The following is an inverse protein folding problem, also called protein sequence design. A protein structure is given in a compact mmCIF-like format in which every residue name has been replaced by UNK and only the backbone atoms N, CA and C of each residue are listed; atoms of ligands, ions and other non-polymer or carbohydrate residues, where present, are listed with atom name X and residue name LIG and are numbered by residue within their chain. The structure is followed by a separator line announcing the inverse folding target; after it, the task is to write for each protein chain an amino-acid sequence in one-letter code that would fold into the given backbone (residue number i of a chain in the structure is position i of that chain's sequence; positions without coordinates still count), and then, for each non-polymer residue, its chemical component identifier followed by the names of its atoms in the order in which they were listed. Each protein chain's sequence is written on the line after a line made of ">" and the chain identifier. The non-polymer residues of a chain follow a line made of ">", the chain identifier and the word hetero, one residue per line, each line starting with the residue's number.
data_IF_083229002926
#
_entry.id   IF_083229002926
#
_cell.length_a   1.000
_cell.length_b   1.000
_cell.length_c   1.000
_cell.angle_alpha   90.00
_cell.angle_beta   90.00
_cell.angle_gamma   90.00
#
_symmetry.space_group_name_H-M   'P 1'
#
loop_
_entity.id
_entity.type
_entity.pdbx_description
1 polymer ?
#
# COMPACT_ATOMS: atom_id res chain seq x y z
N UNK A 1 -13.26 0.21 -6.58
CA UNK A 1 -13.04 -0.81 -6.33
C UNK A 1 -13.82 -1.31 -5.24
N UNK A 2 -14.27 -2.35 -5.41
CA UNK A 2 -15.62 -3.14 -4.30
C UNK A 2 -15.21 -3.68 -3.28
N UNK A 3 -14.32 -3.22 -2.26
CA UNK A 3 -14.27 -3.75 -0.52
C UNK A 3 -15.56 -4.93 -0.20
N UNK A 4 -15.95 -6.40 0.18
CA UNK A 4 -17.12 -6.15 0.64
C UNK A 4 -17.22 -6.26 1.99
N UNK A 5 -18.37 -5.81 2.70
CA UNK A 5 -18.65 -5.79 4.01
C UNK A 5 -18.23 -6.70 4.50
N UNK A 6 -17.06 -6.42 5.84
CA UNK A 6 -17.04 -7.78 6.55
C UNK A 6 -18.26 -8.22 7.45
N UNK A 7 -18.19 -9.78 7.03
CA UNK A 7 -19.27 -10.18 7.72
C UNK A 7 -18.62 -11.16 9.57
N UNK A 8 -17.46 -10.84 9.57
CA UNK A 8 -17.00 -11.86 10.33
C UNK A 8 -15.56 -10.84 11.11
N UNK A 9 -15.05 -11.55 12.70
CA UNK A 9 -14.42 -10.12 13.07
C UNK A 9 -13.03 -10.81 12.08
N UNK A 10 -12.59 -11.75 11.45
CA UNK A 10 -11.69 -12.36 10.91
C UNK A 10 -11.36 -10.81 9.65
N UNK A 11 -11.97 -11.23 9.16
CA UNK A 11 -12.45 -9.68 7.84
C UNK A 11 -12.02 -8.78 8.28
N UNK A 12 -12.99 -8.15 9.36
CA UNK A 12 -12.65 -6.91 10.19
C UNK A 12 -11.44 -6.67 10.33
N UNK A 13 -10.89 -7.78 11.20
CA UNK A 13 -9.31 -7.23 11.69
C UNK A 13 -8.27 -7.26 10.10
N UNK A 14 -8.73 -7.89 9.27
CA UNK A 14 -7.52 -7.96 7.92
C UNK A 14 -7.56 -6.73 7.30
N UNK A 15 -8.62 -6.57 7.65
CA UNK A 15 -9.47 -4.45 6.77
C UNK A 15 -8.75 -3.88 7.75
N UNK A 16 -8.57 -3.87 9.27
CA UNK A 16 -8.47 -2.85 9.57
C UNK A 16 -6.98 -3.04 9.74
N UNK A 17 -6.19 -3.91 9.93
CA UNK A 17 -4.45 -4.15 9.87
C UNK A 17 -4.26 -3.06 8.36
N UNK A 18 -5.32 -3.72 7.41
CA UNK A 18 -4.33 -2.74 6.06
C UNK A 18 -4.64 -1.21 6.16
N UNK A 19 -5.77 -0.77 6.71
CA UNK A 19 -6.20 0.57 7.17
C UNK A 19 -4.68 1.23 8.19
N UNK A 20 -4.48 0.47 9.00
CA UNK A 20 -3.42 0.91 9.95
C UNK A 20 -2.06 1.07 9.10
N UNK A 21 -1.65 -0.04 8.25
CA UNK A 21 -0.80 0.12 7.33
C UNK A 21 -0.98 1.29 6.51
N UNK A 22 -2.04 1.74 6.04
CA UNK A 22 -2.08 3.50 5.43
C UNK A 22 -1.94 4.30 6.36
N UNK A 23 -2.29 4.44 7.88
CA UNK A 23 -2.28 5.50 8.73
C UNK A 23 -1.20 6.36 8.15
N UNK A 24 0.06 5.85 7.52
CA UNK A 24 1.30 7.24 7.95
C UNK A 24 0.65 7.86 6.67
N UNK A 25 -0.09 7.56 5.90
CA UNK A 25 -0.45 8.79 4.62
C UNK A 25 -2.12 9.43 4.94
N UNK A 26 -2.66 9.02 6.07
CA UNK A 26 -3.86 9.94 6.43
C UNK A 26 -3.82 10.30 7.57
N UNK A 27 -4.64 11.57 7.80
CA UNK A 27 -4.14 12.16 9.18
C UNK A 27 -6.01 12.04 9.71
N UNK A 28 -5.96 12.01 11.08
CA UNK A 28 -7.25 11.34 11.22
C UNK A 28 -8.29 10.26 11.38
N UNK A 29 -7.62 9.17 10.45
CA UNK A 29 -7.70 8.24 10.10
C UNK A 29 -8.49 6.97 11.66
N UNK A 30 -7.73 7.50 12.97
CA UNK A 30 -8.05 6.63 14.03
C UNK A 30 -9.25 6.78 14.74
N UNK A 31 -10.29 7.93 14.40
CA UNK A 31 -11.31 8.20 14.77
C UNK A 31 -12.57 7.48 13.96
N UNK A 32 -11.99 7.43 12.88
CA UNK A 32 -12.82 6.49 12.30
C UNK A 32 -12.71 4.71 12.22
N UNK A 33 -11.46 4.72 12.59
CA UNK A 33 -11.30 2.87 13.05
C UNK A 33 -11.41 2.41 14.29
N UNK A 34 -11.87 3.29 15.59
CA UNK A 34 -12.23 3.01 16.67
C UNK A 34 -13.32 1.98 16.78
N UNK A 35 -14.57 2.77 16.41
CA UNK A 35 -16.03 1.90 16.56
C UNK A 35 -15.70 0.52 15.60
N UNK A 36 -15.27 0.32 14.19
CA UNK A 36 -14.82 -0.67 13.82
C UNK A 36 -13.73 -1.58 14.91
N UNK A 37 -12.55 -1.31 15.52
CA UNK A 37 -11.50 -2.12 16.18
C UNK A 37 -12.89 -2.35 17.41
N UNK A 38 -13.57 -1.94 18.18
CA UNK A 38 -14.41 -2.27 19.33
C UNK A 38 -15.15 -3.84 19.00
N UNK A 39 -15.79 -3.78 17.86
CA UNK A 39 -16.27 -4.85 17.18
C UNK A 39 -15.20 -6.23 17.01
N UNK A 40 -14.21 -5.91 16.66
CA UNK A 40 -13.30 -6.80 17.00
C UNK A 40 -12.96 -7.73 18.35
N UNK A 41 -13.20 -7.06 19.31
CA UNK A 41 -13.27 -7.91 21.09
C UNK A 41 -14.19 -9.55 20.73
N UNK A 42 -13.02 -10.19 21.75
CA UNK A 42 -13.53 -11.49 21.78
C UNK A 42 -14.96 -11.97 21.92
N UNK A 43 -16.15 -11.38 22.52
CA UNK A 43 -17.34 -11.24 22.17
C UNK A 43 -18.21 -10.50 21.26
N UNK A 44 -17.55 -9.94 20.14
CA UNK A 44 -18.10 -8.89 19.33
C UNK A 44 -19.05 -9.90 18.16
N UNK A 45 -20.12 -10.05 17.93
CA UNK A 45 -21.07 -10.62 16.58
C UNK A 45 -21.16 -9.42 15.83
N UNK A 46 -19.87 -9.19 14.81
CA UNK A 46 -19.98 -8.58 14.11
C UNK A 46 -21.35 -8.09 12.89
N UNK A 47 -22.01 -9.36 12.54
CA UNK A 47 -23.57 -8.89 12.04
C UNK A 47 -24.43 -8.46 13.05
N UNK A 48 -24.56 -8.44 14.04
CA UNK A 48 -25.53 -8.09 15.20
C UNK A 48 -25.35 -7.18 15.34
N UNK A 49 -23.95 -6.26 15.28
CA UNK A 49 -23.42 -5.15 16.09
C UNK A 49 -22.89 -3.85 14.95
N UNK A 50 -23.23 -4.75 13.90
CA UNK A 50 -23.06 -3.52 12.43
C UNK A 50 -24.85 -2.50 12.60
N UNK A 51 -24.45 -1.91 12.80
CA UNK A 51 -25.59 -0.57 12.62
C UNK A 51 -25.23 0.48 11.40
N UNK A 52 -25.88 1.43 11.19
CA UNK A 52 -25.53 2.60 10.57
C UNK A 52 -24.42 3.17 10.80
N UNK A 53 -24.05 3.77 12.13
CA UNK A 53 -22.54 4.22 12.39
C UNK A 53 -21.45 3.46 11.92
N UNK A 54 -21.76 1.77 12.35
CA UNK A 54 -20.55 1.17 11.90
C UNK A 54 -20.39 1.37 10.33
N UNK A 55 -21.51 1.13 9.28
CA UNK A 55 -21.50 1.55 8.14
C UNK A 55 -20.97 2.54 7.60
N UNK A 56 -21.20 3.63 8.11
CA UNK A 56 -20.56 4.97 7.80
C UNK A 56 -19.31 5.27 7.92
N UNK A 57 -18.73 4.47 9.24
CA UNK A 57 -17.42 4.69 9.33
C UNK A 57 -16.62 3.96 8.21
N UNK A 58 -17.04 2.62 8.10
CA UNK A 58 -16.64 1.51 6.95
C UNK A 58 -16.53 2.31 5.28
N UNK A 59 -17.59 3.38 5.01
CA UNK A 59 -17.96 3.85 3.90
C UNK A 59 -16.67 5.16 3.73
N UNK A 60 -17.18 6.13 5.04
CA UNK A 60 -15.62 7.24 5.26
C UNK A 60 -14.57 6.29 5.00
N UNK A 61 -13.98 5.40 5.40
CA UNK A 61 -12.47 4.60 5.70
C UNK A 61 -12.01 5.28 4.18
N UNK A 62 -12.99 3.55 3.42
CA UNK A 62 -12.94 3.49 1.96
C UNK A 62 -13.08 4.66 0.95
N UNK A 63 -13.68 5.48 1.37
CA UNK A 63 -13.52 7.03 0.59
C UNK A 63 -12.65 7.49 0.64
N UNK A 64 -11.76 7.60 2.08
CA UNK A 64 -10.57 8.28 2.61
C UNK A 64 -9.36 7.53 1.54
N UNK A 65 -9.13 6.59 1.54
CA UNK A 65 -8.35 5.10 1.28
C UNK A 65 -8.10 5.51 -0.11
N UNK A 66 -9.63 5.09 -1.08
CA UNK A 66 -9.49 5.77 -2.41
C UNK A 66 -9.34 6.71 -3.08
N UNK A 67 -9.43 7.89 -2.03
CA UNK A 67 -8.57 9.32 -2.54
C UNK A 67 -7.27 9.57 -2.20
N UNK A 68 -6.66 8.19 -1.72
CA UNK A 68 -5.31 8.92 -2.00
C UNK A 68 -4.25 8.06 -2.85
N UNK A 69 -3.57 9.57 -3.33
CA UNK A 69 -2.68 9.30 -4.09
C UNK A 69 -1.65 8.24 -4.35
N UNK A 70 -1.68 7.81 -3.09
CA UNK A 70 -0.47 6.72 -3.46
C UNK A 70 -1.08 5.30 -3.70
N UNK A 71 -2.33 5.17 -4.34
CA UNK A 71 -3.35 4.01 -4.48
C UNK A 71 -3.87 4.61 -5.71
N UNK A 72 -3.55 5.52 -6.60
CA UNK A 72 -4.24 5.91 -7.95
C UNK A 72 -3.09 4.77 -9.06
N UNK A 73 -3.95 4.23 -9.54
CA UNK A 73 -3.53 3.43 -11.07
C UNK A 73 -2.64 4.84 -12.20
N UNK A 74 -1.77 3.87 -12.61
CA UNK A 74 -0.51 4.67 -13.48
C UNK A 74 -1.59 5.07 -13.99
N UNK A 75 -1.45 6.37 -14.74
CA UNK A 75 -2.17 6.97 -15.71
C UNK A 75 -1.44 6.84 -17.17
N UNK A 76 -1.70 6.14 -17.85
CA UNK A 76 -0.49 5.56 -19.41
C UNK A 76 -1.30 6.76 -20.54
N UNK A 77 -1.65 7.71 -20.42
CA UNK A 77 -2.18 8.36 -21.55
C UNK A 77 -1.48 9.53 -21.76
N UNK A 78 -1.46 9.22 -23.06
CA UNK A 78 -0.05 10.53 -24.05
C UNK A 78 -0.24 12.19 -22.99
N UNK A 79 -0.71 12.37 -22.06
CA UNK A 79 -0.93 13.27 -21.62
C UNK A 79 -0.80 13.31 -19.97
N UNK A 80 -0.21 11.85 -19.32
CA UNK A 80 -0.03 11.52 -18.42
C UNK A 80 1.56 12.23 -17.86
N UNK A 81 1.57 12.25 -16.76
CA UNK A 81 2.55 13.08 -15.58
C UNK A 81 4.05 12.13 -16.14
N UNK A 82 5.22 12.39 -16.02
CA UNK A 82 6.07 11.74 -16.20
C UNK A 82 6.20 10.36 -14.75
N UNK A 83 6.92 9.13 -15.06
CA UNK A 83 7.17 8.36 -14.02
C UNK A 83 8.43 8.31 -14.17
N UNK A 84 8.68 8.46 -12.72
CA UNK A 84 9.67 7.82 -11.88
C UNK A 84 10.17 6.97 -11.08
N UNK A 85 11.53 6.57 -11.21
CA UNK A 85 11.65 5.12 -10.68
C UNK A 85 12.89 4.93 -9.59
N UNK A 86 12.62 4.87 -8.55
CA UNK A 86 13.23 5.50 -7.20
C UNK A 86 13.86 3.90 -6.77
N UNK A 87 14.99 3.50 -6.96
CA UNK A 87 15.51 1.75 -6.09
C UNK A 87 16.75 2.23 -4.88
N UNK A 88 16.17 1.32 -3.98
CA UNK A 88 17.32 1.40 -3.00
C UNK A 88 17.67 0.14 -2.63
N UNK A 89 19.15 -0.39 -2.64
CA UNK A 89 19.93 -1.38 -2.46
C UNK A 89 20.28 -1.51 -0.70
N UNK A 90 19.89 -2.30 -0.35
CA UNK A 90 19.95 -2.53 1.33
C UNK A 90 21.19 -3.56 1.37
N UNK A 91 21.96 -4.02 2.08
CA UNK A 91 23.10 -5.59 2.74
C UNK A 91 21.87 -6.94 2.52
N UNK A 92 20.65 -6.72 2.73
CA UNK A 92 19.77 -8.11 2.83
C UNK A 92 18.91 -7.67 1.45
N UNK A 93 18.61 -6.86 0.58
CA UNK A 93 18.00 -7.20 -0.75
C UNK A 93 17.43 -5.73 -1.11
N UNK A 94 16.85 -5.60 -2.31
CA UNK A 94 16.96 -4.63 -3.16
C UNK A 94 15.00 -3.77 -3.14
N UNK A 95 14.89 -2.80 -3.01
CA UNK A 95 13.48 -2.42 -3.34
C UNK A 95 13.41 -1.14 -4.17
N UNK A 96 12.44 -1.09 -4.68
CA UNK A 96 12.13 -0.28 -5.75
C UNK A 96 10.45 0.35 -5.39
N UNK A 97 10.59 2.12 -6.24
CA UNK A 97 9.34 2.39 -6.12
C UNK A 97 9.16 3.04 -7.17
N UNK A 98 7.98 2.77 -8.09
CA UNK A 98 7.43 3.79 -9.14
C UNK A 98 6.67 4.70 -8.56
N UNK A 99 6.86 6.22 -9.35
CA UNK A 99 6.00 6.93 -8.80
C UNK A 99 5.81 7.75 -10.08
N UNK A 100 4.72 8.61 -9.48
CA UNK A 100 3.98 9.49 -10.96
C UNK A 100 4.02 11.10 -10.04
N UNK A 101 4.03 11.17 -11.82
CA UNK A 101 3.71 12.78 -11.35
C UNK A 101 5.01 14.04 -11.93
N UNK A 102 4.78 15.68 -11.83
CA UNK A 102 5.70 16.14 -12.86
C UNK A 102 7.10 16.71 -12.05
N UNK A 103 6.97 16.36 -11.20
CA UNK A 103 8.69 16.75 -9.96
C UNK A 103 8.34 15.31 -8.75
N UNK A 104 9.60 14.49 -9.26
CA UNK A 104 10.24 13.30 -8.26
C UNK A 104 9.71 13.38 -7.25
N UNK A 105 9.70 14.88 -6.65
CA UNK A 105 9.72 14.91 -5.06
C UNK A 105 8.49 15.14 -4.44
N UNK A 106 7.30 15.18 -5.55
CA UNK A 106 5.98 15.65 -4.73
C UNK A 106 5.00 14.40 -5.91
N UNK A 107 5.90 13.41 -6.46
CA UNK A 107 5.05 12.55 -7.61
C UNK A 107 4.75 11.25 -6.43
N UNK A 108 3.69 11.23 -6.61
CA UNK A 108 2.92 9.64 -5.38
C UNK A 108 3.59 8.57 -6.18
N UNK A 109 3.60 7.44 -5.07
CA UNK A 109 3.79 6.38 -5.41
C UNK A 109 3.01 5.88 -5.91
N UNK A 110 3.34 4.74 -6.92
CA UNK A 110 2.14 4.24 -8.03
C UNK A 110 2.34 2.63 -7.22
N UNK A 111 3.70 2.17 -7.41
CA UNK A 111 3.61 0.76 -7.36
C UNK A 111 5.09 0.58 -6.31
N UNK A 112 5.02 -0.54 -5.09
CA UNK A 112 6.34 -0.88 -4.54
C UNK A 112 6.78 -1.94 -5.18
N UNK A 113 8.06 -2.61 -5.22
CA UNK A 113 8.60 -3.36 -5.28
C UNK A 113 10.03 -4.19 -4.73
N UNK A 114 9.98 -5.11 -4.14
CA UNK A 114 10.96 -5.38 -3.22
C UNK A 114 11.37 -7.02 -3.38
N UNK A 115 12.97 -7.17 -2.84
CA UNK A 115 13.29 -8.80 -3.40
C UNK A 115 14.26 -9.06 -2.47
N UNK A 116 14.50 -9.99 -1.49
CA UNK A 116 15.64 -10.38 -0.85
C UNK A 116 16.53 -10.81 -2.31
N UNK A 117 17.85 -10.71 -1.72
CA UNK A 117 19.05 -11.15 -2.47
C UNK A 117 19.30 -12.85 -1.85
N UNK A 118 19.51 -13.46 -3.42
CA UNK A 118 19.96 -15.05 -3.29
C UNK A 118 21.23 -15.11 -3.01
N UNK A 119 21.77 -15.98 -2.30
CA UNK A 119 23.11 -16.56 -2.18
C UNK A 119 24.49 -16.13 -2.89
N UNK A 120 23.50 -15.55 -4.20
CA UNK A 120 24.55 -15.21 -4.99
C UNK A 120 24.68 -13.78 -5.31
N UNK A 121 23.75 -12.86 -5.17
CA UNK A 121 23.25 -11.33 -5.02
C UNK A 121 24.32 -11.27 -3.82
N UNK A 122 23.73 -11.92 -2.60
CA UNK A 122 24.91 -11.08 -1.62
C UNK A 122 26.09 -10.36 -1.70
N UNK A 123 26.51 -11.19 -2.42
CA UNK A 123 28.27 -10.70 -2.51
C UNK A 123 28.16 -9.86 -4.11
N UNK A 124 27.58 -9.33 -4.24
CA UNK A 124 27.82 -8.17 -5.67
C UNK A 124 28.33 -7.14 -4.92
N UNK A 125 29.12 -6.11 -5.42
CA UNK A 125 28.97 -4.70 -4.48
C UNK A 125 27.97 -4.01 -5.06
N UNK A 126 28.21 -2.91 -4.29
CA UNK A 126 26.91 -1.76 -4.12
C UNK A 126 26.46 -1.09 -5.64
N UNK A 127 27.47 -1.20 -6.14
CA UNK A 127 26.95 -0.48 -8.04
C UNK A 127 26.32 -1.74 -8.58
N UNK A 128 26.57 -2.76 -8.87
CA UNK A 128 25.60 -3.69 -9.12
C UNK A 128 24.64 -4.33 -8.82
N UNK A 129 24.66 -4.13 -7.02
CA UNK A 129 23.22 -4.14 -6.09
C UNK A 129 22.19 -3.33 -6.71
N UNK A 130 22.88 -2.07 -6.95
CA UNK A 130 21.50 -0.44 -7.79
C UNK A 130 21.20 -1.28 -9.05
N UNK A 131 22.00 -1.67 -9.79
CA UNK A 131 21.92 -2.03 -11.28
C UNK A 131 20.84 -2.79 -11.60
N UNK A 132 20.89 -4.07 -10.63
CA UNK A 132 20.22 -5.34 -10.20
C UNK A 132 18.86 -4.69 -9.80
N UNK A 133 18.82 -3.80 -8.87
CA UNK A 133 17.56 -3.26 -8.57
C UNK A 133 16.82 -2.31 -9.38
N UNK A 134 17.67 -1.75 -10.85
CA UNK A 134 16.58 -0.80 -12.17
C UNK A 134 16.40 -2.09 -13.12
N UNK A 135 16.89 -3.09 -13.09
CA UNK A 135 17.08 -4.17 -14.25
C UNK A 135 15.92 -4.85 -13.44
N UNK A 136 15.10 -5.15 -12.71
CA UNK A 136 14.51 -5.99 -12.03
C UNK A 136 13.19 -5.26 -12.48
N UNK A 137 12.97 -3.97 -11.74
CA UNK A 137 11.80 -3.03 -11.85
C UNK A 137 11.90 -2.75 -13.51
N UNK A 138 12.40 -2.29 -13.83
CA UNK A 138 12.25 -1.69 -15.45
C UNK A 138 11.97 -3.40 -16.17
N UNK A 139 12.64 -4.82 -16.53
CA UNK A 139 13.06 -5.26 -17.06
C UNK A 139 11.71 -6.60 -17.07
N UNK A 140 11.12 -6.47 -15.65
CA UNK A 140 9.63 -7.70 -15.60
C UNK A 140 10.54 -8.98 -15.30
N UNK A 141 10.98 -8.63 -14.32
CA UNK A 141 11.23 -10.48 -13.80
C UNK A 141 11.53 -11.57 -14.55
N UNK A 142 12.88 -11.66 -15.31
CA UNK A 142 13.03 -13.49 -15.54
C UNK A 142 14.61 -13.77 -15.52
N UNK A 143 15.39 -13.83 -14.28
CA UNK A 143 16.62 -14.44 -14.33
C UNK A 143 16.40 -15.30 -13.21
#
# INVERSE_FOLDING_TARGET
>A
MEWPRPRTVTELRGFLGLIQYLRKFINGLAQHTKPLADLTSKNANVRLMWGAEQERHFNTIKAIVTSLPCLKPIDHTDSADPLWVMTDASNIGIGAVLLQGQDWRKAHPVAYWSRQYISAEVNYPTHEQELLALQCVVGGGNI
#
